data_IF_987460885602
#
_entry.id   IF_987460885602
#
_cell.length_a   1.000
_cell.length_b   1.000
_cell.length_c   1.000
_cell.angle_alpha   90.00
_cell.angle_beta   90.00
_cell.angle_gamma   90.00
#
_symmetry.space_group_name_H-M   'P 1'
#
loop_
_entity.id
_entity.type
_entity.pdbx_description
1 polymer ?
#
# COMPACT_ATOMS: atom_id res chain seq x y z
N UNK A 1 23.97 10.27 -11.90
CA UNK A 1 23.94 11.68 -12.11
C UNK A 1 25.15 11.73 -13.33
N UNK A 2 25.38 12.42 -14.36
CA UNK A 2 26.01 12.37 -15.43
C UNK A 2 27.08 13.34 -15.38
N UNK A 3 27.49 14.17 -14.63
CA UNK A 3 27.94 15.66 -14.43
C UNK A 3 29.63 15.38 -13.47
N UNK A 4 30.54 15.66 -14.02
CA UNK A 4 31.43 16.11 -13.14
C UNK A 4 32.06 17.05 -12.55
N UNK A 5 32.34 17.18 -11.27
CA UNK A 5 33.13 18.20 -10.54
C UNK A 5 33.42 19.26 -10.89
N UNK A 6 33.33 20.10 -11.38
CA UNK A 6 33.99 21.79 -11.96
C UNK A 6 33.45 21.74 -13.08
N UNK A 7 32.43 21.31 -13.68
CA UNK A 7 32.13 20.92 -15.15
C UNK A 7 30.63 22.23 -15.32
N UNK A 8 30.42 23.38 -15.78
CA UNK A 8 29.33 24.25 -16.18
C UNK A 8 28.57 22.82 -16.27
N UNK A 9 27.54 22.70 -16.08
CA UNK A 9 26.17 22.19 -16.51
C UNK A 9 24.96 22.75 -16.67
N UNK A 10 24.24 22.25 -17.34
CA UNK A 10 23.29 22.66 -18.57
C UNK A 10 22.13 23.01 -17.53
N UNK A 11 21.41 24.10 -17.83
CA UNK A 11 20.16 24.24 -16.73
C UNK A 11 19.28 22.73 -17.09
N UNK A 12 18.77 22.49 -15.69
CA UNK A 12 17.35 21.59 -15.41
C UNK A 12 16.24 22.50 -15.40
N UNK A 13 15.37 22.23 -16.28
CA UNK A 13 13.84 22.79 -16.71
C UNK A 13 13.23 22.26 -14.74
N UNK A 14 12.94 23.42 -14.39
CA UNK A 14 12.11 23.31 -12.92
C UNK A 14 10.63 24.31 -13.25
N UNK A 15 9.19 23.53 -13.79
CA UNK A 15 8.27 24.36 -13.72
C UNK A 15 8.30 25.21 -15.02
N UNK A 16 8.29 26.87 -14.55
CA UNK A 16 7.93 27.73 -15.22
C UNK A 16 10.03 28.78 -15.46
N UNK A 17 10.85 27.77 -14.65
CA UNK A 17 12.17 28.36 -14.87
C UNK A 17 13.42 27.11 -14.90
N UNK A 18 14.33 27.68 -14.80
CA UNK A 18 15.59 26.86 -15.08
C UNK A 18 16.44 26.87 -13.83
N UNK A 19 17.15 25.66 -13.19
CA UNK A 19 17.74 25.47 -12.66
C UNK A 19 19.11 24.94 -12.76
N UNK A 20 20.19 25.92 -12.84
CA UNK A 20 21.41 25.75 -12.88
C UNK A 20 22.45 25.71 -11.59
N UNK A 21 23.27 24.13 -11.39
CA UNK A 21 23.68 23.93 -10.03
C UNK A 21 25.09 23.19 -10.69
N UNK A 22 26.17 23.74 -9.88
CA UNK A 22 27.53 23.36 -9.85
C UNK A 22 28.21 22.02 -8.71
N UNK A 23 28.19 20.85 -9.38
CA UNK A 23 29.03 19.93 -8.52
C UNK A 23 30.19 20.46 -8.06
N UNK A 24 30.01 20.81 -6.99
CA UNK A 24 31.49 21.38 -5.91
C UNK A 24 32.14 19.88 -5.73
N UNK A 25 31.78 19.18 -5.53
CA UNK A 25 32.61 17.55 -4.90
C UNK A 25 31.74 16.63 -5.35
N UNK A 26 32.10 15.60 -5.44
CA UNK A 26 31.56 14.10 -5.87
C UNK A 26 32.03 13.23 -4.55
N UNK A 27 31.43 13.29 -3.43
CA UNK A 27 31.58 12.15 -2.39
C UNK A 27 31.54 10.82 -3.02
N UNK A 28 32.16 10.03 -2.58
CA UNK A 28 31.75 8.40 -2.61
C UNK A 28 30.68 7.99 -1.84
N UNK A 29 29.53 7.24 -2.23
CA UNK A 29 29.13 6.66 -1.40
C UNK A 29 30.18 5.55 -0.61
N UNK A 30 30.03 5.88 0.84
CA UNK A 30 31.39 5.37 1.70
C UNK A 30 29.98 4.26 2.18
N UNK A 31 30.29 2.76 2.31
CA UNK A 31 29.71 1.72 2.68
C UNK A 31 30.28 1.75 4.47
N UNK A 32 29.22 1.94 5.60
CA UNK A 32 29.50 1.60 6.86
C UNK A 32 30.60 0.44 6.80
N UNK A 33 31.72 0.84 7.42
CA UNK A 33 32.58 -0.62 8.13
C UNK A 33 31.64 -1.69 9.11
N UNK A 34 31.34 -2.56 8.45
CA UNK A 34 30.62 -3.71 9.68
C UNK A 34 30.90 -3.57 10.88
N UNK A 35 31.88 -2.95 11.34
CA UNK A 35 32.49 -2.80 12.73
C UNK A 35 31.57 -1.80 13.41
N UNK A 36 31.20 -0.44 12.27
CA UNK A 36 30.07 0.60 12.80
C UNK A 36 28.49 0.28 12.42
N UNK A 37 28.35 -0.81 12.13
CA UNK A 37 27.05 -1.42 11.91
C UNK A 37 26.34 -2.71 12.43
N UNK A 38 27.41 -3.17 12.91
CA UNK A 38 27.89 -4.76 13.60
C UNK A 38 26.45 -5.10 14.49
N UNK A 39 26.22 -4.53 15.30
CA UNK A 39 25.18 -4.42 16.00
C UNK A 39 23.81 -3.75 15.66
N UNK A 40 23.58 -3.18 14.77
CA UNK A 40 22.24 -2.99 14.01
C UNK A 40 22.19 -4.24 12.64
N UNK A 41 23.31 -4.46 11.89
CA UNK A 41 23.16 -5.94 11.02
C UNK A 41 22.12 -7.32 12.40
N UNK A 42 23.09 -7.39 13.20
CA UNK A 42 22.75 -8.65 14.31
C UNK A 42 21.20 -7.93 14.77
N UNK A 43 20.87 -6.86 15.07
CA UNK A 43 19.55 -6.34 14.89
C UNK A 43 18.51 -6.99 14.03
N UNK A 44 18.31 -6.45 13.35
CA UNK A 44 17.95 -6.51 11.60
C UNK A 44 17.44 -7.39 10.94
N UNK A 45 19.10 -8.77 11.63
CA UNK A 45 18.56 -9.96 10.94
C UNK A 45 18.13 -10.86 12.32
N UNK A 46 17.91 -10.73 13.64
CA UNK A 46 17.29 -11.33 14.30
C UNK A 46 16.04 -10.86 14.44
N UNK A 47 15.48 -9.66 13.86
CA UNK A 47 14.21 -9.35 13.79
C UNK A 47 13.48 -10.05 12.61
N UNK A 48 14.23 -9.64 11.53
CA UNK A 48 13.80 -10.47 10.38
C UNK A 48 13.45 -12.20 10.32
N UNK A 49 14.56 -13.28 11.41
CA UNK A 49 14.18 -14.35 11.63
C UNK A 49 12.89 -14.23 12.46
N UNK A 50 12.87 -13.62 13.53
CA UNK A 50 11.47 -13.83 14.77
C UNK A 50 10.09 -13.64 13.76
N UNK A 51 10.51 -12.38 12.70
CA UNK A 51 9.09 -11.91 11.90
C UNK A 51 8.77 -13.29 11.18
N UNK A 52 9.78 -14.03 10.54
CA UNK A 52 10.05 -15.23 9.87
C UNK A 52 8.92 -16.33 10.78
N UNK A 53 9.85 -16.83 11.80
CA UNK A 53 9.11 -17.60 12.50
C UNK A 53 7.57 -17.41 13.00
N UNK A 54 7.38 -16.00 13.61
CA UNK A 54 6.07 -15.68 13.83
C UNK A 54 5.19 -16.31 12.62
N UNK A 55 5.24 -15.83 11.29
CA UNK A 55 4.67 -15.82 10.14
C UNK A 55 4.38 -17.80 10.12
N UNK A 56 5.65 -18.45 9.87
CA UNK A 56 5.84 -19.75 9.82
C UNK A 56 4.80 -20.35 10.91
N UNK A 57 4.96 -20.13 12.28
CA UNK A 57 3.94 -20.76 13.30
C UNK A 57 2.80 -20.53 13.11
N UNK A 58 2.17 -18.71 12.74
CA UNK A 58 0.47 -18.32 12.28
C UNK A 58 0.41 -19.34 10.77
N UNK A 59 1.09 -19.59 10.24
CA UNK A 59 0.49 -20.18 9.33
C UNK A 59 0.48 -21.90 9.43
N UNK A 60 1.05 -22.38 10.53
CA UNK A 60 1.06 -23.90 10.53
C UNK A 60 -0.73 -23.99 11.27
N UNK A 61 -0.78 -23.13 12.07
CA UNK A 61 -1.72 -22.96 12.79
C UNK A 61 -3.06 -22.78 12.16
N UNK A 62 -3.16 -22.12 11.19
CA UNK A 62 -4.33 -21.53 9.99
C UNK A 62 -4.38 -22.96 9.57
N UNK A 63 -3.44 -23.66 8.96
CA UNK A 63 -3.43 -25.29 8.18
C UNK A 63 -4.23 -26.36 9.57
N UNK A 64 -3.78 -25.89 10.80
CA UNK A 64 -4.49 -27.20 11.73
C UNK A 64 -5.92 -26.52 11.64
N UNK A 65 -6.17 -25.41 12.13
CA UNK A 65 -7.60 -24.78 11.98
C UNK A 65 -8.25 -25.25 10.94
N UNK A 66 -7.78 -24.95 9.54
CA UNK A 66 -8.41 -25.85 8.34
C UNK A 66 -8.38 -27.24 8.83
N UNK A 67 -7.91 -28.04 9.29
CA UNK A 67 -8.10 -28.94 9.42
C UNK A 67 -8.63 -29.87 10.56
N UNK A 68 -9.76 -28.94 11.13
CA UNK A 68 -10.57 -29.29 11.73
C UNK A 68 -10.14 -29.20 13.45
N UNK A 69 -8.68 -28.72 13.91
CA UNK A 69 -8.87 -28.17 15.00
C UNK A 69 -9.35 -27.31 16.04
N UNK A 70 -9.66 -26.68 16.78
CA UNK A 70 -10.54 -25.73 17.42
C UNK A 70 -9.25 -24.50 17.71
N UNK A 71 -10.04 -22.94 17.33
CA UNK A 71 -8.82 -22.21 17.90
C UNK A 71 -8.62 -22.42 19.20
N UNK A 72 -9.64 -22.89 20.17
CA UNK A 72 -9.47 -22.75 21.96
C UNK A 72 -8.49 -23.93 22.01
N UNK A 73 -8.22 -24.96 21.70
CA UNK A 73 -7.34 -25.64 21.51
C UNK A 73 -5.92 -25.01 21.05
N UNK A 74 -5.61 -24.57 20.35
CA UNK A 74 -4.02 -24.17 19.95
C UNK A 74 -4.16 -22.80 20.42
N UNK A 75 -5.25 -21.99 21.46
CA UNK A 75 -4.74 -21.03 22.04
C UNK A 75 -4.28 -22.02 23.20
N UNK A 76 -4.72 -22.60 23.66
CA UNK A 76 -4.83 -23.02 24.77
C UNK A 76 -3.32 -23.39 24.68
N UNK A 77 -3.06 -24.59 23.99
CA UNK A 77 -1.49 -24.77 23.31
C UNK A 77 -0.16 -23.44 23.12
N UNK A 78 -0.87 -22.76 23.14
CA UNK A 78 0.15 -21.62 23.26
C UNK A 78 -0.21 -20.32 24.21
N UNK A 79 -0.48 -20.70 25.01
CA UNK A 79 -0.62 -20.11 26.14
C UNK A 79 -1.43 -18.87 25.97
N UNK A 80 -2.39 -18.75 25.14
CA UNK A 80 -3.00 -17.32 24.87
C UNK A 80 -4.71 -17.98 24.69
N UNK A 81 -5.87 -16.85 24.94
CA UNK A 81 -6.90 -17.18 24.53
C UNK A 81 -7.50 -16.65 23.50
N UNK A 82 -8.93 -16.89 22.96
CA UNK A 82 -9.55 -16.91 21.51
C UNK A 82 -10.39 -15.19 22.41
N UNK A 83 -10.08 -14.64 21.32
CA UNK A 83 -10.76 -12.99 21.69
C UNK A 83 -12.13 -13.15 20.47
N UNK A 84 -13.36 -12.79 20.68
CA UNK A 84 -13.94 -12.37 19.47
C UNK A 84 -14.32 -10.86 19.57
N UNK A 85 -14.08 -10.26 18.29
CA UNK A 85 -14.10 -8.70 17.82
C UNK A 85 -15.29 -8.97 16.66
N UNK A 86 -16.97 -7.83 17.36
CA UNK A 86 -18.00 -7.75 16.86
C UNK A 86 -17.65 -6.31 15.79
N UNK A 87 -18.69 -6.62 14.82
CA UNK A 87 -18.62 -4.74 13.84
C UNK A 87 -17.52 -4.69 13.24
N UNK A 88 -16.69 -5.13 12.91
CA UNK A 88 -15.47 -5.20 12.02
C UNK A 88 -15.74 -4.79 10.42
N UNK A 89 -15.69 -3.39 9.92
CA UNK A 89 -15.66 -3.10 8.47
C UNK A 89 -14.22 -2.70 8.09
N UNK A 90 -14.05 -2.87 6.60
CA UNK A 90 -13.62 -3.46 6.01
C UNK A 90 -12.11 -1.98 5.92
N UNK A 91 -12.91 -0.85 6.13
CA UNK A 91 -11.89 0.20 6.38
C UNK A 91 -11.74 0.68 7.93
N UNK A 92 -12.10 0.01 8.59
CA UNK A 92 -12.17 0.20 10.31
C UNK A 92 -10.96 -0.32 11.40
N UNK A 93 -10.00 0.71 11.42
CA UNK A 93 -8.89 -0.10 12.31
C UNK A 93 -9.09 -0.11 13.57
N UNK A 94 -8.92 -0.90 14.77
CA UNK A 94 -8.74 -0.60 15.98
C UNK A 94 -7.41 -1.07 16.89
N UNK A 95 -7.42 -0.84 18.24
CA UNK A 95 -5.71 -1.65 18.81
C UNK A 95 -5.67 -2.97 18.88
N UNK A 96 -6.75 -4.08 18.64
CA UNK A 96 -6.49 -5.37 17.59
C UNK A 96 -6.47 -5.69 16.72
N UNK A 97 -6.86 -4.73 15.86
CA UNK A 97 -6.67 -5.11 14.25
C UNK A 97 -6.38 -3.48 13.23
N UNK A 98 -5.15 -4.08 12.85
CA UNK A 98 -4.53 -2.81 11.72
C UNK A 98 -5.13 -3.14 10.74
N UNK A 99 -4.58 -2.55 9.63
CA UNK A 99 -5.24 -2.76 8.32
C UNK A 99 -4.29 -3.99 7.69
N UNK A 100 -3.56 -4.52 7.71
CA UNK A 100 -3.23 -5.54 7.43
C UNK A 100 -4.05 -6.97 7.94
N UNK A 101 -4.27 -7.13 9.20
CA UNK A 101 -4.95 -8.06 9.91
C UNK A 101 -6.20 -8.15 9.09
N UNK A 102 -7.27 -6.61 9.22
CA UNK A 102 -8.78 -6.58 8.39
C UNK A 102 -8.24 -6.61 6.96
N UNK A 103 -7.33 -6.47 6.25
CA UNK A 103 -7.31 -7.33 4.56
C UNK A 103 -6.94 -8.77 4.84
N UNK A 104 -6.24 -9.57 5.73
CA UNK A 104 -6.31 -10.35 5.60
C UNK A 104 -7.49 -11.53 5.94
N UNK A 105 -8.27 -10.90 7.22
CA UNK A 105 -9.44 -11.54 7.76
C UNK A 105 -10.78 -11.76 6.46
N UNK A 106 -10.61 -10.54 5.73
CA UNK A 106 -11.89 -9.54 4.48
C UNK A 106 -11.40 -11.16 3.76
N UNK A 107 -10.10 -11.20 3.26
CA UNK A 107 -9.62 -12.20 2.36
C UNK A 107 -9.95 -13.95 2.46
N UNK A 108 -10.72 -13.93 3.32
CA UNK A 108 -11.35 -15.18 3.35
C UNK A 108 -12.50 -15.62 3.22
N UNK A 109 -13.16 -16.34 2.64
CA UNK A 109 -14.59 -16.50 2.84
C UNK A 109 -14.96 -16.44 4.30
N UNK A 110 -16.25 -16.91 4.59
CA UNK A 110 -17.14 -16.86 5.66
C UNK A 110 -16.50 -18.37 5.99
N UNK A 111 -16.33 -18.67 7.60
CA UNK A 111 -15.85 -19.26 8.07
C UNK A 111 -14.43 -20.16 8.41
N UNK A 112 -13.52 -19.56 7.28
CA UNK A 112 -12.59 -18.83 7.04
C UNK A 112 -11.42 -18.75 7.84
N UNK A 113 -10.23 -19.24 7.65
CA UNK A 113 -9.30 -18.96 8.70
C UNK A 113 -7.96 -18.04 7.77
N UNK A 114 -7.57 -16.72 8.73
CA UNK A 114 -6.32 -15.97 7.95
C UNK A 114 -5.09 -16.10 9.17
N UNK A 115 -4.66 -14.93 8.75
CA UNK A 115 -3.25 -14.53 9.95
C UNK A 115 -3.31 -13.50 9.69
N UNK A 116 -2.12 -12.57 10.23
CA UNK A 116 -1.52 -11.90 9.69
C UNK A 116 -0.46 -11.06 11.24
N UNK A 117 0.76 -10.49 10.36
CA UNK A 117 1.51 -10.43 11.79
C UNK A 117 1.57 -9.28 12.03
N UNK A 118 1.51 -8.90 13.73
CA UNK A 118 1.87 -7.88 14.37
C UNK A 118 2.73 -6.85 13.89
N UNK A 119 2.02 -5.74 14.36
CA UNK A 119 3.11 -4.69 13.76
C UNK A 119 4.45 -4.56 14.28
N UNK A 120 5.28 -5.10 15.26
CA UNK A 120 6.06 -5.25 15.79
C UNK A 120 6.74 -6.80 15.42
N UNK A 121 6.18 -7.17 14.43
CA UNK A 121 6.90 -8.43 13.59
C UNK A 121 7.71 -9.87 14.86
N UNK A 122 7.18 -9.30 15.93
CA UNK A 122 7.64 -10.64 17.09
C UNK A 122 6.09 -11.19 17.43
N UNK A 123 4.90 -11.12 16.64
CA UNK A 123 3.94 -11.66 17.05
C UNK A 123 2.93 -12.06 15.67
N UNK A 124 1.75 -13.06 15.50
CA UNK A 124 1.35 -12.69 14.53
C UNK A 124 -0.20 -13.47 15.35
N UNK A 125 -1.21 -13.14 14.64
CA UNK A 125 -2.76 -13.07 15.18
C UNK A 125 -3.20 -14.45 13.89
N UNK A 126 -4.08 -15.14 14.81
CA UNK A 126 -4.60 -16.42 13.83
C UNK A 126 -6.27 -16.06 13.67
N UNK A 127 -6.64 -16.25 12.70
CA UNK A 127 -8.25 -15.51 12.74
C UNK A 127 -9.07 -16.43 12.28
N UNK A 128 -10.74 -16.35 12.56
CA UNK A 128 -11.63 -16.65 11.65
C UNK A 128 -12.92 -15.98 11.41
N UNK A 129 -12.89 -16.09 10.58
CA UNK A 129 -13.92 -15.16 10.00
C UNK A 129 -15.35 -15.72 10.00
N UNK A 130 -15.93 -14.91 10.78
CA UNK A 130 -17.50 -15.52 11.28
C UNK A 130 -18.54 -14.35 10.27
N UNK A 131 -19.85 -14.60 10.09
CA UNK A 131 -20.71 -13.90 9.13
C UNK A 131 -21.31 -13.18 10.53
N UNK A 132 -21.12 -11.90 10.01
CA UNK A 132 -22.19 -11.05 10.96
C UNK A 132 -23.10 -11.00 10.27
N UNK A 133 -24.60 -11.08 10.55
CA UNK A 133 -26.00 -10.72 10.05
C UNK A 133 -25.92 -9.18 9.94
N UNK A 134 -25.70 -8.76 8.87
CA UNK A 134 -25.84 -7.04 8.88
C UNK A 134 -27.30 -6.76 8.84
N UNK A 135 -28.19 -6.21 9.16
CA UNK A 135 -29.46 -5.34 9.24
C UNK A 135 -29.12 -5.54 7.78
N UNK A 136 -30.90 -5.34 7.48
CA UNK A 136 -31.04 -5.37 5.83
C UNK A 136 -30.53 -3.90 4.92
N UNK A 137 -30.00 -3.90 4.22
CA UNK A 137 -29.42 -3.21 3.25
C UNK A 137 -30.35 -1.38 3.01
N UNK A 138 -29.69 -0.21 3.77
CA UNK A 138 -30.84 0.65 4.13
C UNK A 138 -30.38 1.98 2.43
N UNK A 139 -30.89 1.69 1.63
CA UNK A 139 -31.07 3.28 1.21
C UNK A 139 -30.94 4.25 1.56
N UNK A 140 -31.91 4.57 2.35
CA UNK A 140 -31.74 6.03 2.85
C UNK A 140 -30.79 6.52 4.13
N UNK A 141 -29.67 5.20 4.11
CA UNK A 141 -28.64 5.22 4.71
C UNK A 141 -27.68 6.32 4.65
N UNK A 142 -26.81 7.45 5.87
CA UNK A 142 -25.88 7.98 5.16
C UNK A 142 -24.69 7.37 4.36
N UNK A 143 -24.69 6.39 4.89
CA UNK A 143 -23.51 5.26 4.44
C UNK A 143 -23.66 5.25 2.56
N UNK A 144 -25.12 4.60 2.36
CA UNK A 144 -25.27 4.78 1.09
C UNK A 144 -25.39 5.33 0.24
N UNK A 145 -25.72 7.07 0.77
CA UNK A 145 -26.38 7.97 -0.15
C UNK A 145 -24.38 8.77 -0.47
N UNK A 146 -23.58 8.39 0.60
CA UNK A 146 -21.87 8.44 0.16
C UNK A 146 -21.12 8.13 -0.52
N UNK A 147 -22.05 6.44 -0.89
CA UNK A 147 -21.37 5.95 -2.08
C UNK A 147 -22.07 6.33 -3.08
N UNK A 148 -23.25 6.08 -3.26
CA UNK A 148 -24.39 6.76 -4.53
C UNK A 148 -23.43 8.37 -5.15
N UNK A 149 -23.01 8.94 -3.95
CA UNK A 149 -22.65 10.08 -4.52
C UNK A 149 -21.14 9.88 -5.20
N UNK A 150 -20.66 9.39 -4.41
CA UNK A 150 -19.22 9.01 -5.25
C UNK A 150 -19.13 8.16 -6.67
N UNK A 151 -20.26 7.22 -6.43
CA UNK A 151 -20.20 6.64 -8.14
C UNK A 151 -20.73 7.29 -8.99
N UNK A 152 -21.57 8.85 -8.58
CA UNK A 152 -22.15 9.50 -9.19
C UNK A 152 -21.31 10.38 -9.96
N UNK A 153 -20.57 10.92 -8.81
CA UNK A 153 -19.04 11.86 -9.43
C UNK A 153 -18.07 11.04 -10.24
N UNK A 154 -17.87 9.90 -10.14
CA UNK A 154 -16.99 8.87 -10.92
C UNK A 154 -17.73 8.82 -12.51
N UNK A 155 -18.68 8.51 -12.29
CA UNK A 155 -18.99 8.01 -13.51
C UNK A 155 -19.53 9.31 -14.42
N UNK A 156 -20.07 10.49 -13.81
CA UNK A 156 -19.96 11.74 -14.93
C UNK A 156 -18.09 12.28 -15.16
N UNK A 157 -17.03 11.94 -14.73
CA UNK A 157 -16.01 11.89 -15.10
C UNK A 157 -15.34 11.08 -16.09
N UNK A 158 -15.81 9.98 -15.65
CA UNK A 158 -15.31 8.98 -16.83
C UNK A 158 -16.32 9.24 -18.14
N UNK A 159 -17.69 9.28 -18.27
CA UNK A 159 -18.31 9.83 -19.53
C UNK A 159 -17.85 10.74 -19.81
N UNK A 160 -17.48 11.98 -19.49
CA UNK A 160 -16.85 13.15 -20.06
C UNK A 160 -15.35 12.67 -20.39
N UNK A 161 -14.28 12.03 -19.88
CA UNK A 161 -13.30 11.60 -20.13
C UNK A 161 -13.51 10.26 -21.57
N UNK A 162 -14.28 9.46 -21.70
CA UNK A 162 -14.47 8.89 -22.61
C UNK A 162 -14.88 9.41 -23.74
N UNK A 163 -15.84 10.52 -23.50
CA UNK A 163 -16.78 11.23 -24.33
C UNK A 163 -15.37 12.50 -25.48
N UNK A 164 -14.52 13.34 -24.66
CA UNK A 164 -13.66 14.28 -25.08
C UNK A 164 -12.17 13.23 -25.89
N UNK A 165 -12.11 11.92 -25.24
CA UNK A 165 -11.22 10.86 -26.16
C UNK A 165 -11.65 10.62 -27.28
N UNK A 166 -13.06 10.27 -27.25
CA UNK A 166 -13.47 9.78 -28.52
C UNK A 166 -13.48 11.08 -29.85
N UNK A 167 -14.19 12.54 -29.39
CA UNK A 167 -13.56 13.56 -29.44
C UNK A 167 -12.34 13.88 -30.84
N UNK A 168 -11.88 13.49 -29.91
CA UNK A 168 -9.96 13.52 -29.69
C UNK A 168 -9.79 12.90 -31.41
N UNK A 169 -10.41 11.49 -30.85
CA UNK A 169 -9.60 10.80 -31.46
C UNK A 169 -10.23 11.15 -33.48
N UNK A 170 -11.40 10.77 -33.33
CA UNK A 170 -12.34 11.56 -34.39
C UNK A 170 -12.20 12.94 -35.35
N UNK A 171 -11.58 13.56 -34.35
CA UNK A 171 -11.07 15.15 -35.43
C UNK A 171 -9.55 15.17 -35.94
N UNK A 172 -9.51 13.75 -35.55
CA UNK A 172 -7.83 13.55 -36.39
C UNK A 172 -6.70 14.52 -36.13
N UNK A 173 -6.64 14.74 -34.83
CA UNK A 173 -5.69 15.77 -34.32
C UNK A 173 -4.49 15.17 -34.12
N UNK A 174 -3.78 15.99 -35.58
CA UNK A 174 -2.66 15.73 -35.51
C UNK A 174 -1.82 17.00 -35.78
N UNK A 175 -1.07 16.42 -34.29
CA UNK A 175 0.35 17.74 -33.51
C UNK A 175 1.30 17.57 -34.44
N UNK A 176 1.42 18.22 -35.34
CA UNK A 176 2.78 18.25 -36.08
C UNK A 176 4.19 18.79 -35.03
N UNK A 177 4.55 17.87 -34.18
CA UNK A 177 5.56 18.32 -32.63
C UNK A 177 6.73 19.24 -33.23
N UNK A 178 7.07 19.14 -34.79
CA UNK A 178 8.07 19.43 -34.94
C UNK A 178 7.87 21.24 -35.02
N UNK A 179 6.11 21.64 -35.89
CA UNK A 179 5.90 23.28 -35.54
C UNK A 179 5.05 23.08 -33.99
N UNK A 180 5.03 22.81 -33.40
CA UNK A 180 4.88 22.50 -32.11
C UNK A 180 6.08 23.23 -30.88
N UNK A 181 6.82 22.21 -31.30
CA UNK A 181 8.19 22.35 -31.06
C UNK A 181 9.00 23.80 -31.50
N UNK A 182 8.86 24.08 -31.96
CA UNK A 182 9.34 25.64 -32.97
C UNK A 182 8.40 26.90 -32.28
N UNK A 183 7.02 26.54 -32.55
CA UNK A 183 5.93 27.84 -31.79
C UNK A 183 6.14 27.89 -30.31
N UNK A 184 6.09 26.76 -29.49
CA UNK A 184 6.77 26.63 -28.21
C UNK A 184 7.98 26.86 -27.77
N UNK A 185 8.47 26.81 -28.60
CA UNK A 185 10.00 27.22 -28.31
C UNK A 185 10.35 28.62 -29.02
N UNK A 186 9.31 29.64 -27.85
CA UNK A 186 10.09 30.78 -27.91
C UNK A 186 8.71 31.53 -26.84
N UNK A 187 8.59 31.30 -25.54
CA UNK A 187 8.12 32.02 -24.37
C UNK A 187 9.59 32.51 -23.82
N UNK A 188 10.63 33.38 -23.90
CA UNK A 188 11.52 33.96 -23.44
C UNK A 188 10.65 35.15 -22.95
N UNK A 189 10.10 35.54 -21.56
CA UNK A 189 10.11 36.06 -20.87
C UNK A 189 10.16 35.79 -19.11
#
# INVERSE_FOLDING_TARGET
FASDVGVDNNPLPAGDGYIWYEVREVIPAKIKPLETVRQQVIADITAGKVRRLAADKAKAMVERAKSGVPLETMAQEAGTTVQTAQGLKRSETNASFDAVAIAALFSVPENGFAFALEPDGKGARVMQSQAVVLAPFDAASEEAKTIASTIKDGSANDLLTSYLGHLQGQAGVAINETLWRQISGTQTQ
#
